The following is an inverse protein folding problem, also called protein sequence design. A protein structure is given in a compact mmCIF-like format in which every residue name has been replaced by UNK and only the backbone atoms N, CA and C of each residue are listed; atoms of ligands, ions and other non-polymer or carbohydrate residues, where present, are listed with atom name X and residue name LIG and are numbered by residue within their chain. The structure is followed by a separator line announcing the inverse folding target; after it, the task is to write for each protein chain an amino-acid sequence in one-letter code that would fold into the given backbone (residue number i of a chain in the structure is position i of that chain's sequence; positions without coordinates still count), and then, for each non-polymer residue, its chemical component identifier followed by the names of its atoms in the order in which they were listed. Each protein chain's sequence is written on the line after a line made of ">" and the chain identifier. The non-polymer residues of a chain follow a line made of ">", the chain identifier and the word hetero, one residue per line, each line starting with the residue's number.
data_IF_431122281491
#
_entry.id   IF_431122281491
#
_cell.length_a   1.000
_cell.length_b   1.000
_cell.length_c   1.000
_cell.angle_alpha   90.00
_cell.angle_beta   90.00
_cell.angle_gamma   90.00
#
_symmetry.space_group_name_H-M   'P 1'
#
loop_
_entity.id
_entity.type
_entity.pdbx_description
1 polymer ?
#
# COMPACT_ATOMS: atom_id res chain seq x y z
N UNK A 1 -36.78 -25.37 47.62
CA UNK A 1 -36.25 -26.98 47.12
C UNK A 1 -35.03 -26.31 45.79
N UNK A 2 -33.93 -26.08 47.26
CA UNK A 2 -32.46 -25.35 47.13
C UNK A 2 -31.58 -26.00 46.15
N UNK A 3 -31.18 -25.63 44.69
CA UNK A 3 -30.52 -26.37 43.68
C UNK A 3 -29.18 -25.01 43.64
N UNK A 4 -28.51 -25.35 44.52
CA UNK A 4 -27.26 -24.75 44.47
C UNK A 4 -26.39 -25.61 43.65
N UNK A 5 -26.10 -25.45 42.21
CA UNK A 5 -25.00 -26.75 41.60
C UNK A 5 -24.07 -25.41 41.66
N UNK A 6 -22.66 -26.37 42.17
CA UNK A 6 -21.79 -25.66 42.68
C UNK A 6 -20.83 -25.77 40.63
N UNK A 7 -20.16 -24.53 40.73
CA UNK A 7 -19.04 -24.04 39.93
C UNK A 7 -17.95 -24.64 39.93
N UNK A 8 -17.82 -25.72 39.68
CA UNK A 8 -16.22 -26.43 39.64
C UNK A 8 -15.49 -25.39 38.70
N UNK A 9 -14.51 -24.71 39.60
CA UNK A 9 -13.45 -23.56 39.16
C UNK A 9 -12.26 -24.98 38.34
N UNK A 10 -12.28 -25.37 37.13
CA UNK A 10 -11.40 -26.05 36.65
C UNK A 10 -10.20 -25.54 36.48
N UNK A 11 -9.13 -25.49 38.05
CA UNK A 11 -7.97 -24.42 37.29
C UNK A 11 -7.08 -25.11 35.98
N UNK A 12 -7.14 -24.06 35.02
CA UNK A 12 -6.71 -24.51 33.57
C UNK A 12 -5.37 -24.24 33.48
N UNK A 13 -4.14 -25.13 33.98
CA UNK A 13 -2.93 -25.59 33.89
C UNK A 13 -2.54 -24.78 32.49
N UNK A 14 -2.22 -23.89 32.74
CA UNK A 14 -1.48 -22.76 31.29
C UNK A 14 0.14 -23.22 30.87
N UNK A 15 0.31 -24.41 30.79
CA UNK A 15 1.64 -25.16 30.57
C UNK A 15 1.29 -26.20 29.26
N UNK A 16 0.67 -25.49 28.60
CA UNK A 16 0.94 -26.72 27.30
C UNK A 16 0.47 -25.38 26.20
N UNK A 17 1.61 -24.54 25.97
CA UNK A 17 1.87 -23.93 24.87
C UNK A 17 2.87 -24.58 24.39
N UNK A 18 3.33 -25.47 23.60
CA UNK A 18 4.30 -25.84 23.03
C UNK A 18 4.24 -25.19 21.93
N UNK A 19 5.42 -24.83 21.91
CA UNK A 19 6.22 -23.80 20.76
C UNK A 19 6.10 -24.97 19.63
N UNK A 20 5.14 -24.76 18.81
CA UNK A 20 4.59 -25.05 17.22
C UNK A 20 5.49 -24.06 16.85
N UNK A 21 6.95 -24.15 16.12
CA UNK A 21 7.86 -23.18 15.66
C UNK A 21 7.18 -23.45 14.21
N UNK A 22 6.21 -22.68 13.68
CA UNK A 22 5.69 -23.21 11.84
C UNK A 22 6.65 -22.72 11.22
N UNK A 23 7.76 -23.71 10.73
CA UNK A 23 8.87 -23.46 10.03
C UNK A 23 8.12 -22.01 9.13
N UNK A 24 8.41 -21.00 8.66
CA UNK A 24 8.28 -19.93 7.38
C UNK A 24 8.90 -20.72 6.61
N UNK A 25 8.30 -21.76 5.64
CA UNK A 25 8.22 -22.41 4.88
C UNK A 25 7.99 -21.09 3.63
N UNK A 26 8.90 -20.16 3.20
CA UNK A 26 8.72 -19.22 1.88
C UNK A 26 8.23 -19.76 1.27
N UNK A 27 6.97 -19.89 0.98
CA UNK A 27 6.10 -20.69 -0.15
C UNK A 27 6.26 -19.39 -1.46
N UNK A 28 7.41 -20.05 -2.14
CA UNK A 28 7.69 -19.42 -4.01
C UNK A 28 6.23 -19.73 -4.90
N UNK A 29 6.21 -19.24 -5.35
CA UNK A 29 5.02 -20.03 -6.47
C UNK A 29 5.58 -20.94 -7.37
N UNK A 30 6.64 -21.70 -6.97
CA UNK A 30 6.80 -22.75 -7.43
C UNK A 30 6.65 -23.95 -6.86
N UNK A 31 6.40 -23.77 -5.09
CA UNK A 31 5.74 -24.78 -4.38
C UNK A 31 4.53 -25.34 -5.06
N UNK A 32 3.93 -24.93 -5.28
CA UNK A 32 2.78 -25.67 -5.62
C UNK A 32 1.80 -25.56 -7.02
N UNK A 33 1.48 -26.30 -7.98
CA UNK A 33 1.54 -25.98 -9.45
C UNK A 33 -0.07 -25.27 -9.13
N UNK A 34 -0.78 -25.67 -8.50
CA UNK A 34 -2.26 -24.74 -8.49
C UNK A 34 -1.77 -22.86 -8.12
N UNK A 35 -1.14 -22.68 -7.44
CA UNK A 35 -0.82 -21.53 -7.04
C UNK A 35 0.12 -20.92 -8.34
N UNK A 36 0.35 -21.32 -8.90
CA UNK A 36 1.12 -21.16 -10.48
C UNK A 36 -0.26 -20.22 -11.44
N UNK A 37 -0.82 -21.63 -11.51
CA UNK A 37 -2.20 -21.24 -12.36
C UNK A 37 -3.10 -20.11 -11.36
N UNK A 38 -3.07 -20.15 -10.44
CA UNK A 38 -4.18 -18.58 -9.76
C UNK A 38 -3.35 -17.17 -9.69
N UNK A 39 -1.60 -17.36 -9.68
CA UNK A 39 -1.09 -16.09 -9.50
C UNK A 39 -1.21 -15.86 -11.28
N UNK A 40 -1.50 -16.83 -12.51
CA UNK A 40 -1.40 -16.11 -13.52
C UNK A 40 -2.55 -15.84 -14.15
N UNK A 41 -3.70 -15.99 -13.55
CA UNK A 41 -5.08 -15.92 -13.73
C UNK A 41 -5.43 -14.62 -12.85
N UNK A 42 -4.91 -14.22 -11.98
CA UNK A 42 -5.12 -13.25 -10.84
C UNK A 42 -3.76 -12.71 -10.48
N UNK A 43 -3.31 -12.08 -11.24
CA UNK A 43 -2.18 -11.05 -10.94
C UNK A 43 -2.22 -10.07 -9.69
N UNK A 44 -3.61 -9.88 -9.18
CA UNK A 44 -3.96 -8.93 -8.04
C UNK A 44 -3.49 -9.91 -6.69
N UNK A 45 -3.83 -11.49 -6.21
CA UNK A 45 -3.48 -11.98 -5.61
C UNK A 45 -2.12 -11.98 -4.83
N UNK A 46 -1.32 -11.51 -6.01
CA UNK A 46 0.49 -11.44 -5.54
C UNK A 46 0.26 -10.35 -4.27
N UNK A 47 0.51 -10.73 -3.52
CA UNK A 47 1.08 -9.72 -2.33
C UNK A 47 2.91 -8.68 -2.78
N UNK A 48 2.58 -7.56 -2.12
CA UNK A 48 3.80 -7.28 -2.30
C UNK A 48 4.45 -6.66 -1.22
N UNK A 49 5.43 -7.78 -0.68
CA UNK A 49 5.92 -7.70 0.61
C UNK A 49 6.78 -6.09 0.81
N UNK A 50 6.43 -5.71 2.26
CA UNK A 50 7.83 -4.35 2.12
C UNK A 50 9.21 -4.62 2.06
N UNK A 51 9.62 -5.85 2.35
CA UNK A 51 11.11 -6.15 2.08
C UNK A 51 11.56 -6.04 0.88
N UNK A 52 10.58 -6.73 0.04
CA UNK A 52 10.77 -6.10 -1.52
C UNK A 52 11.16 -4.91 -2.37
N UNK A 53 9.84 -4.24 -1.90
CA UNK A 53 9.29 -2.81 -1.83
C UNK A 53 10.27 -1.89 -1.52
N UNK A 54 10.77 -1.75 -0.45
CA UNK A 54 11.36 -0.62 0.14
C UNK A 54 12.82 -0.13 -0.62
N UNK A 55 13.77 -1.06 -0.89
CA UNK A 55 14.80 -1.20 -1.59
C UNK A 55 14.46 -0.19 -2.92
N UNK A 56 13.47 -0.69 -3.40
CA UNK A 56 13.18 -0.08 -5.11
C UNK A 56 12.49 1.69 -4.58
N UNK A 57 11.98 2.12 -3.70
CA UNK A 57 11.51 3.26 -3.61
C UNK A 57 12.15 4.19 -3.70
N UNK A 58 13.99 4.52 -3.04
CA UNK A 58 14.53 5.66 -3.20
C UNK A 58 14.80 6.12 -4.40
N UNK A 59 14.82 7.05 -4.97
CA UNK A 59 15.19 7.98 -6.41
C UNK A 59 16.76 7.98 -6.21
N UNK A 60 17.71 6.77 -6.89
CA UNK A 60 18.86 7.57 -7.15
C UNK A 60 19.61 8.33 -7.82
N UNK A 61 18.54 8.78 -8.96
CA UNK A 61 18.90 9.81 -9.54
C UNK A 61 17.08 11.44 -9.36
N UNK A 62 17.39 12.56 -9.33
CA UNK A 62 16.51 13.57 -9.61
C UNK A 62 16.35 13.91 -10.77
N UNK A 63 14.95 13.46 -11.40
CA UNK A 63 14.54 13.45 -12.90
C UNK A 63 13.99 15.17 -12.81
N UNK A 64 14.25 15.64 -14.50
CA UNK A 64 14.82 15.25 -15.43
C UNK A 64 15.83 14.94 -16.06
N UNK A 65 17.16 15.35 -14.84
CA UNK A 65 18.18 16.08 -14.95
C UNK A 65 19.36 15.02 -14.95
N UNK A 66 19.30 13.91 -14.52
CA UNK A 66 20.33 12.57 -13.87
C UNK A 66 20.95 12.09 -15.25
N UNK A 67 22.56 12.32 -15.22
CA UNK A 67 23.23 11.78 -16.20
C UNK A 67 23.55 10.13 -16.63
N UNK A 68 22.46 9.20 -15.08
CA UNK A 68 22.55 8.08 -14.88
C UNK A 68 21.27 7.57 -15.10
N UNK A 69 21.05 6.92 -15.40
CA UNK A 69 19.82 5.99 -15.16
C UNK A 69 19.38 5.21 -14.18
N UNK A 70 18.17 5.83 -13.36
CA UNK A 70 18.28 4.96 -12.28
C UNK A 70 17.70 3.10 -12.67
N UNK A 71 18.00 2.73 -11.96
CA UNK A 71 17.86 0.79 -12.33
C UNK A 71 16.63 0.56 -12.10
N UNK A 72 15.49 1.27 -11.27
CA UNK A 72 14.54 0.83 -10.46
C UNK A 72 13.07 2.09 -11.52
N UNK A 73 13.60 2.33 -11.82
CA UNK A 73 12.45 3.83 -12.14
C UNK A 73 13.20 4.53 -13.85
N UNK A 74 12.41 3.47 -14.69
CA UNK A 74 12.41 3.93 -16.18
C UNK A 74 11.35 4.93 -16.49
N UNK A 75 10.25 4.41 -16.45
CA UNK A 75 8.69 5.28 -16.22
C UNK A 75 9.17 7.00 -16.42
N UNK A 76 8.73 7.58 -17.10
CA UNK A 76 8.67 8.95 -16.90
C UNK A 76 8.62 9.84 -15.26
N UNK A 77 9.30 10.62 -14.96
CA UNK A 77 8.91 10.83 -13.20
C UNK A 77 7.60 11.98 -13.15
N UNK A 78 7.11 12.05 -14.35
CA UNK A 78 5.86 13.04 -13.92
C UNK A 78 4.38 12.53 -13.58
N UNK A 79 3.61 12.76 -12.79
CA UNK A 79 1.97 12.21 -12.44
C UNK A 79 1.19 12.16 -13.81
N UNK A 80 0.60 11.55 -13.93
CA UNK A 80 0.25 11.11 -15.17
C UNK A 80 -1.58 11.70 -14.61
N UNK A 81 -2.48 12.42 -15.95
CA UNK A 81 -3.53 12.03 -15.88
C UNK A 81 -4.51 11.41 -14.90
N UNK A 82 -4.60 10.40 -15.32
CA UNK A 82 -5.22 9.08 -14.87
C UNK A 82 -4.98 8.74 -13.10
N UNK A 83 -3.53 8.27 -12.99
CA UNK A 83 -2.56 8.27 -11.81
C UNK A 83 -3.74 9.36 -10.74
N UNK A 84 -3.31 10.75 -10.71
CA UNK A 84 -3.56 11.83 -10.70
C UNK A 84 -5.59 11.81 -10.37
N UNK A 85 -6.01 11.43 -11.64
CA UNK A 85 -7.55 11.24 -10.96
C UNK A 85 -7.94 10.20 -10.17
N UNK A 86 -7.17 9.65 -9.76
CA UNK A 86 -7.12 7.86 -9.24
C UNK A 86 -7.03 8.64 -8.09
N UNK A 87 -6.13 9.15 -7.49
CA UNK A 87 -5.70 9.70 -6.20
C UNK A 87 -6.73 10.59 -5.60
N UNK A 88 -7.00 11.61 -6.16
CA UNK A 88 -7.84 12.32 -6.05
C UNK A 88 -9.09 11.83 -5.10
N UNK A 89 -9.71 10.86 -6.79
CA UNK A 89 -11.00 10.12 -6.27
C UNK A 89 -10.58 9.01 -4.76
N UNK A 90 -9.79 8.83 -5.04
CA UNK A 90 -9.38 7.76 -3.66
C UNK A 90 -9.68 8.22 -2.57
N UNK A 91 -9.04 9.65 -2.45
CA UNK A 91 -8.44 10.50 -1.19
C UNK A 91 -9.60 11.59 -1.01
N UNK A 92 -10.40 12.18 -1.69
CA UNK A 92 -12.05 12.27 -1.55
C UNK A 92 -12.91 11.29 -1.10
N UNK A 93 -13.05 10.33 -1.66
CA UNK A 93 -13.67 9.22 -0.50
C UNK A 93 -13.59 8.71 0.63
N UNK A 94 -11.70 8.85 1.06
CA UNK A 94 -11.40 8.83 2.36
C UNK A 94 -11.86 9.89 3.51
N UNK A 95 -11.82 11.10 2.98
CA UNK A 95 -12.60 12.61 3.84
C UNK A 95 -13.81 12.38 3.53
N UNK A 96 -14.68 11.90 3.02
CA UNK A 96 -15.91 11.63 2.75
C UNK A 96 -16.02 10.91 3.99
N UNK A 97 -16.24 9.67 4.24
CA UNK A 97 -16.04 9.00 5.10
C UNK A 97 -15.17 9.11 6.50
N UNK A 98 -14.86 10.70 6.99
CA UNK A 98 -14.58 11.15 7.89
C UNK A 98 -13.26 11.22 8.09
N UNK A 99 -12.33 10.55 7.25
CA UNK A 99 -10.53 10.69 7.07
C UNK A 99 -10.71 12.49 7.68
N UNK A 100 -9.69 12.59 8.49
CA UNK A 100 -9.30 13.85 8.81
C UNK A 100 -8.01 14.34 7.46
N UNK A 101 -7.82 15.48 6.77
CA UNK A 101 -7.19 16.02 5.71
C UNK A 101 -5.63 16.51 6.30
N UNK A 102 -4.70 16.21 5.83
CA UNK A 102 -3.14 16.28 6.30
C UNK A 102 -2.75 17.75 5.88
N UNK A 103 -3.08 18.32 5.53
CA UNK A 103 -3.22 20.03 5.10
C UNK A 103 -4.66 20.58 6.38
N UNK A 104 -4.21 22.09 6.49
CA UNK A 104 -5.01 22.71 7.22
C UNK A 104 -5.80 23.35 5.86
N UNK A 105 -7.64 22.99 6.17
CA UNK A 105 -8.39 23.17 5.17
C UNK A 105 -8.91 25.36 5.35
N UNK A 106 -8.54 25.78 3.94
CA UNK A 106 -9.88 27.21 4.41
C UNK A 106 -10.75 26.99 4.99
N UNK A 107 -11.31 28.07 5.27
CA UNK A 107 -12.88 27.55 5.94
C UNK A 107 -13.71 28.36 4.57
N UNK A 108 -13.21 28.61 3.70
CA UNK A 108 -13.95 28.95 2.21
C UNK A 108 -14.00 27.51 1.29
N UNK A 109 -13.37 26.14 1.42
CA UNK A 109 -13.17 25.37 0.79
C UNK A 109 -14.06 24.27 1.46
N UNK A 110 -15.21 23.54 1.45
CA UNK A 110 -16.22 22.86 1.60
C UNK A 110 -16.44 21.38 0.52
N UNK A 111 -16.20 21.37 -0.51
CA UNK A 111 -15.78 20.29 -1.63
C UNK A 111 -14.52 19.51 -0.71
N UNK A 112 -14.88 18.20 -1.19
CA UNK A 112 -14.15 17.15 -0.77
C UNK A 112 -12.84 17.13 -1.41
N UNK A 113 -13.69 16.71 -2.57
CA UNK A 113 -12.62 16.93 -4.17
C UNK A 113 -11.50 17.90 -4.05
N UNK A 114 -11.74 18.79 -3.70
CA UNK A 114 -10.73 20.31 -3.68
C UNK A 114 -10.18 20.26 -2.36
N UNK A 115 -10.52 19.90 -1.47
CA UNK A 115 -9.66 19.59 -0.14
C UNK A 115 -8.28 18.18 -0.41
N UNK A 116 -8.85 17.40 -1.33
CA UNK A 116 -8.05 16.24 -1.55
C UNK A 116 -7.25 16.83 -2.81
N UNK A 117 -7.31 17.81 -3.76
CA UNK A 117 -6.54 18.60 -4.72
C UNK A 117 -5.35 19.70 -4.00
N UNK A 118 -5.91 20.29 -2.61
CA UNK A 118 -5.16 20.83 -2.54
C UNK A 118 -3.36 19.98 -1.44
N UNK A 119 -4.18 18.92 -1.07
CA UNK A 119 -3.29 17.69 -0.60
C UNK A 119 -2.42 17.19 -1.33
N UNK A 120 -3.01 17.14 -2.42
CA UNK A 120 -1.77 16.63 -3.41
C UNK A 120 -0.94 17.72 -3.86
N UNK A 121 -1.19 18.90 -3.98
CA UNK A 121 -0.28 19.72 -4.57
C UNK A 121 0.69 20.27 -3.82
N UNK A 122 0.35 19.95 -2.14
CA UNK A 122 1.46 20.39 -1.32
C UNK A 122 1.90 18.97 -1.30
N UNK A 123 1.53 17.98 -1.66
CA UNK A 123 2.26 16.95 -1.84
C UNK A 123 2.43 15.92 -0.34
N UNK A 124 1.27 16.17 0.43
CA UNK A 124 1.40 15.64 1.86
C UNK A 124 0.38 14.21 2.01
N UNK A 125 0.16 13.47 0.78
CA UNK A 125 -0.31 12.23 0.31
C UNK A 125 0.95 11.29 0.72
N UNK A 126 0.65 10.54 1.75
CA UNK A 126 1.62 9.21 2.20
C UNK A 126 1.39 8.21 1.07
N UNK A 127 0.91 8.50 -0.34
CA UNK A 127 0.59 7.25 -0.98
C UNK A 127 2.24 6.52 -2.42
N UNK A 128 2.46 5.45 -2.54
CA UNK A 128 3.19 4.77 -3.35
C UNK A 128 1.88 4.43 -4.67
N UNK A 129 2.68 4.84 -5.83
CA UNK A 129 2.08 4.31 -7.33
C UNK A 129 3.15 3.26 -7.32
N UNK A 130 2.16 2.12 -7.84
CA UNK A 130 2.68 0.53 -8.51
C UNK A 130 2.30 0.75 -9.84
N UNK A 131 3.49 0.65 -10.64
CA UNK A 131 3.39 0.78 -12.43
C UNK A 131 3.39 -0.17 -13.00
N UNK A 132 2.59 -0.86 -13.48
CA UNK A 132 3.37 -2.20 -14.34
C UNK A 132 4.09 -1.63 -15.65
N UNK A 133 4.54 -2.93 -15.75
CA UNK A 133 5.52 -2.54 -16.88
C UNK A 133 5.21 -3.42 -17.68
N UNK A 134 5.19 -3.86 -19.39
CA UNK A 134 4.87 -4.29 -19.92
C UNK A 134 5.53 -5.89 -20.00
N UNK A 135 6.56 -5.95 -19.09
CA UNK A 135 7.41 -7.41 -19.09
C UNK A 135 6.70 -7.97 -17.41
N UNK A 136 6.17 -7.94 -17.11
CA UNK A 136 4.90 -8.21 -15.81
C UNK A 136 5.53 -7.58 -14.32
N UNK A 137 6.77 -6.82 -14.68
CA UNK A 137 7.85 -6.42 -13.51
C UNK A 137 6.89 -4.97 -12.97
N UNK A 138 6.92 -4.10 -11.94
CA UNK A 138 6.35 -3.50 -11.15
C UNK A 138 7.59 -2.13 -11.26
N UNK A 139 7.22 -1.58 -10.95
CA UNK A 139 7.86 0.19 -10.57
C UNK A 139 7.15 0.94 -9.07
N UNK A 140 7.58 1.38 -8.38
CA UNK A 140 7.26 1.73 -7.21
C UNK A 140 7.61 3.64 -7.10
N UNK A 141 6.86 4.17 -7.19
CA UNK A 141 6.98 5.87 -7.29
C UNK A 141 6.39 6.64 -5.69
N UNK A 142 7.29 7.40 -5.24
CA UNK A 142 6.48 7.85 -3.81
C UNK A 142 5.58 9.07 -4.71
N UNK A 143 4.71 9.46 -4.46
CA UNK A 143 3.80 10.21 -5.09
C UNK A 143 4.22 11.98 -4.63
N UNK A 144 4.79 12.07 -3.24
CA UNK A 144 5.52 12.93 -3.23
C UNK A 144 6.65 13.37 -4.18
N UNK A 145 7.41 12.83 -4.80
CA UNK A 145 8.31 12.88 -5.96
C UNK A 145 7.98 13.08 -6.84
N UNK A 146 6.72 12.66 -7.28
CA UNK A 146 6.63 12.75 -8.50
C UNK A 146 6.42 14.35 -9.47
N UNK A 147 6.68 14.70 -10.45
CA UNK A 147 6.47 16.30 -10.89
C UNK A 147 4.70 16.22 -11.34
N UNK A 148 4.33 17.12 -10.83
CA UNK A 148 2.56 17.72 -11.06
C UNK A 148 2.90 18.38 -12.07
N UNK A 149 2.36 18.26 -13.50
CA UNK A 149 2.20 19.00 -14.42
C UNK A 149 0.86 20.05 -14.36
N UNK A 150 1.32 20.82 -14.32
CA UNK A 150 0.08 22.40 -14.45
C UNK A 150 -0.89 22.33 -15.52
#
# INVERSE_FOLDING_TARGET
>A
MDAEDEFDDGEYDDDTYEDVIVAEEEVTPDSKPELKRLYQQHPECNLDYMEQVIPKIPLQVLPPGGERADANHRTYPFLTNFERTKIIGLRANQISRGSVPFVSVPKHITDVRDIARLELEQKRLPYLIKRPLPNGTFEYWRLCDLLILA
#
